data_IF_240444534225
#
_entry.id   IF_240444534225
#
_cell.length_a   1.000
_cell.length_b   1.000
_cell.length_c   1.000
_cell.angle_alpha   90.00
_cell.angle_beta   90.00
_cell.angle_gamma   90.00
#
_symmetry.space_group_name_H-M   'P 1'
#
loop_
_entity.id
_entity.type
_entity.pdbx_description
1 polymer ?
#
# COMPACT_ATOMS: atom_id res chain seq x y z
N UNK A 1 39.83 4.44 -3.36
CA UNK A 1 38.40 3.48 -3.63
C UNK A 1 37.72 4.53 -3.56
N UNK A 2 37.16 5.18 -4.82
CA UNK A 2 35.40 5.98 -5.12
C UNK A 2 34.72 5.33 -4.65
N UNK A 3 33.77 5.76 -3.07
CA UNK A 3 32.75 5.61 -2.81
C UNK A 3 31.40 5.03 -3.82
N UNK A 4 30.84 4.14 -3.54
CA UNK A 4 29.71 4.15 -4.44
C UNK A 4 28.78 4.28 -3.34
N UNK A 5 28.12 5.69 -3.65
CA UNK A 5 27.11 6.44 -2.66
C UNK A 5 26.15 6.34 -3.46
N UNK A 6 25.51 5.63 -4.53
CA UNK A 6 24.58 5.66 -5.42
C UNK A 6 23.77 4.47 -5.97
N UNK A 7 23.94 3.56 -4.77
CA UNK A 7 23.41 2.12 -4.95
C UNK A 7 21.74 2.11 -3.92
N UNK A 8 21.67 3.10 -3.16
CA UNK A 8 20.73 3.10 -2.27
C UNK A 8 19.12 3.18 -3.22
N UNK A 9 18.96 3.59 -4.30
CA UNK A 9 17.36 3.88 -4.54
C UNK A 9 17.45 2.34 -5.42
N UNK A 10 17.42 1.27 -4.93
CA UNK A 10 16.87 0.02 -5.23
C UNK A 10 15.24 0.51 -5.28
N UNK A 11 14.57 0.10 -6.47
CA UNK A 11 13.38 0.28 -7.15
C UNK A 11 12.61 -0.42 -6.18
N UNK A 12 11.80 0.38 -5.02
CA UNK A 12 10.66 0.13 -3.66
C UNK A 12 9.97 -0.39 -4.90
N UNK A 13 9.04 -1.22 -5.02
CA UNK A 13 8.08 -1.91 -4.95
C UNK A 13 6.84 -1.12 -4.29
N UNK A 14 5.82 -0.65 -5.11
CA UNK A 14 4.67 -0.39 -4.08
C UNK A 14 3.63 -1.22 -4.18
N UNK A 15 3.07 -1.09 -2.93
CA UNK A 15 1.76 -1.98 -2.35
C UNK A 15 1.08 -1.04 -1.74
N UNK A 16 -0.75 -1.25 -2.49
CA UNK A 16 -1.70 -0.56 -2.31
C UNK A 16 -2.19 -1.38 -1.08
N UNK A 17 -2.52 -0.72 -0.17
CA UNK A 17 -3.42 -1.83 1.22
C UNK A 17 -4.59 -1.27 1.15
N UNK A 18 -5.74 -1.67 0.76
CA UNK A 18 -7.33 -1.17 1.40
C UNK A 18 -8.05 -1.97 2.57
N UNK A 19 -8.15 -1.13 3.41
CA UNK A 19 -8.66 -1.51 4.68
C UNK A 19 -8.51 -0.69 5.29
N UNK A 20 -10.48 -0.40 5.86
CA UNK A 20 -11.50 0.17 6.35
C UNK A 20 -10.98 0.33 7.80
N UNK A 21 -10.53 -0.84 8.34
CA UNK A 21 -10.03 -0.95 10.14
C UNK A 21 -8.90 -0.19 10.25
N UNK A 22 -9.02 0.45 11.37
CA UNK A 22 -7.67 1.33 11.55
C UNK A 22 -6.20 0.46 11.99
N UNK A 23 -6.70 -0.76 13.11
CA UNK A 23 -5.96 -1.21 13.70
C UNK A 23 -4.86 -2.28 12.56
N UNK A 24 -6.36 -3.35 12.22
CA UNK A 24 -5.48 -4.21 11.18
C UNK A 24 -4.88 -4.12 9.98
N UNK A 25 -5.39 -2.26 9.45
CA UNK A 25 -4.67 -1.66 8.39
C UNK A 25 -3.36 -0.99 8.61
N UNK A 26 -2.96 -0.37 9.83
CA UNK A 26 -1.60 -0.40 10.49
C UNK A 26 -0.93 -1.56 10.55
N UNK A 27 -1.55 -2.61 11.16
CA UNK A 27 -0.88 -3.46 12.00
C UNK A 27 -0.03 -4.05 10.76
N UNK A 28 -1.05 -4.38 9.41
CA UNK A 28 -0.28 -4.58 7.81
C UNK A 28 0.83 -4.31 7.41
N UNK A 29 0.34 -2.55 7.13
CA UNK A 29 1.50 -1.85 7.16
C UNK A 29 2.95 -1.91 8.04
N UNK A 30 3.12 -1.52 8.65
CA UNK A 30 3.71 -2.48 9.76
C UNK A 30 4.48 -3.93 9.29
N UNK A 31 3.90 -4.82 9.33
CA UNK A 31 4.21 -6.06 8.88
C UNK A 31 4.92 -6.01 7.59
N UNK A 32 3.96 -5.15 6.41
CA UNK A 32 4.91 -5.24 5.11
C UNK A 32 5.79 -4.59 4.46
N UNK A 33 6.33 -3.67 6.10
CA UNK A 33 7.75 -2.75 6.32
C UNK A 33 8.47 -3.57 6.54
N UNK A 34 8.28 -3.90 7.75
CA UNK A 34 9.21 -4.68 8.11
C UNK A 34 9.89 -6.58 7.66
N UNK A 35 9.05 -7.58 7.14
CA UNK A 35 8.76 -8.41 6.62
C UNK A 35 9.79 -7.90 5.24
N UNK A 36 9.42 -7.37 4.30
CA UNK A 36 10.21 -6.71 3.20
C UNK A 36 11.35 -6.01 3.53
N UNK A 37 11.60 -5.70 4.66
CA UNK A 37 12.86 -4.69 4.82
C UNK A 37 12.81 -3.16 4.36
N UNK A 38 11.91 -3.21 3.74
CA UNK A 38 11.74 -1.22 3.16
C UNK A 38 12.35 -1.62 1.39
N UNK A 39 12.02 -2.78 0.94
CA UNK A 39 12.11 -3.33 -0.55
C UNK A 39 10.75 -3.01 -1.22
N UNK A 40 9.68 -3.13 -0.27
CA UNK A 40 8.48 -2.38 -0.55
C UNK A 40 7.61 -0.61 0.16
N UNK A 41 7.17 -0.14 -0.42
CA UNK A 41 6.56 0.70 0.04
C UNK A 41 4.92 0.31 0.14
N UNK A 42 4.49 0.26 1.58
CA UNK A 42 3.19 0.68 1.93
C UNK A 42 2.57 1.85 1.70
N UNK A 43 1.09 1.87 0.90
CA UNK A 43 0.19 2.70 0.87
C UNK A 43 -1.01 2.27 1.26
N UNK A 44 -1.34 2.74 2.55
CA UNK A 44 -3.06 2.76 3.05
C UNK A 44 -3.68 3.17 2.94
N UNK A 45 -4.87 2.63 2.54
CA UNK A 45 -6.26 3.78 1.95
C UNK A 45 -7.56 3.11 2.62
N UNK A 46 -8.19 3.88 3.55
CA UNK A 46 -9.31 3.32 3.91
C UNK A 46 -10.66 3.75 3.63
N UNK A 47 -10.81 4.65 2.90
CA UNK A 47 -11.86 5.00 2.21
C UNK A 47 -11.19 5.14 0.53
N UNK A 48 -12.78 5.62 -0.34
CA UNK A 48 -12.84 5.31 -1.53
C UNK A 48 -11.89 6.81 -1.80
N UNK A 49 -12.00 8.08 -1.22
CA UNK A 49 -11.00 9.21 -1.37
C UNK A 49 -9.87 9.30 -1.46
N UNK A 50 -8.88 8.50 -0.36
CA UNK A 50 -8.04 8.42 -0.35
C UNK A 50 -7.51 7.14 -1.09
N UNK A 51 -8.46 6.29 -2.09
CA UNK A 51 -8.24 5.16 -3.11
C UNK A 51 -7.86 5.91 -4.55
N UNK A 52 -8.82 6.75 -4.86
CA UNK A 52 -9.10 7.82 -5.55
C UNK A 52 -7.74 8.57 -6.22
N UNK A 53 -7.40 9.26 -4.85
CA UNK A 53 -6.20 10.17 -4.79
C UNK A 53 -5.01 9.28 -5.04
N UNK A 54 -4.79 8.58 -4.61
CA UNK A 54 -3.75 7.43 -4.96
C UNK A 54 -3.83 6.98 -6.82
N UNK A 55 -5.07 6.38 -6.93
CA UNK A 55 -4.83 6.20 -8.73
C UNK A 55 -4.59 7.36 -8.69
N UNK A 56 -5.13 8.62 -8.76
CA UNK A 56 -4.79 9.85 -9.70
C UNK A 56 -3.21 10.31 -9.46
N UNK A 57 -2.76 9.65 -8.63
CA UNK A 57 -0.97 10.26 -8.01
C UNK A 57 -0.12 9.78 -9.16
N UNK A 58 -0.26 9.36 -10.50
CA UNK A 58 0.33 8.30 -10.82
C UNK A 58 1.56 7.77 -10.75
N UNK A 59 1.23 7.33 -9.40
CA UNK A 59 2.13 6.04 -8.54
C UNK A 59 2.12 5.21 -8.82
N UNK A 60 3.23 3.94 -9.68
CA UNK A 60 2.89 3.22 -10.32
C UNK A 60 2.68 2.02 -9.02
N UNK A 61 1.85 1.02 -8.83
CA UNK A 61 1.43 0.37 -7.54
C UNK A 61 2.00 -1.25 -8.34
N UNK A 62 2.89 -1.94 -7.84
CA UNK A 62 2.80 -3.20 -8.17
C UNK A 62 2.17 -4.30 -7.40
N UNK A 63 1.58 -4.08 -6.36
CA UNK A 63 0.68 -5.01 -5.71
C UNK A 63 -0.59 -4.31 -5.37
N UNK A 64 -1.62 -5.14 -4.72
CA UNK A 64 -2.44 -4.10 -4.07
C UNK A 64 -3.34 -5.35 -2.92
N UNK A 65 -3.52 -5.26 -1.71
CA UNK A 65 -3.60 -6.17 -0.81
C UNK A 65 -5.17 -5.42 -0.44
N UNK A 66 -6.34 -6.39 -0.62
CA UNK A 66 -7.71 -5.61 -0.69
C UNK A 66 -8.14 -6.76 0.66
N UNK A 67 -9.02 -5.81 1.61
CA UNK A 67 -10.08 -6.55 2.51
C UNK A 67 -11.34 -6.53 1.36
N UNK A 68 -11.74 -8.02 1.66
CA UNK A 68 -13.16 -8.81 1.40
C UNK A 68 -13.36 -7.93 1.68
N UNK A 69 -14.19 -7.69 2.95
CA UNK A 69 -15.33 -7.06 3.54
C UNK A 69 -15.53 -5.60 3.23
N UNK A 70 -14.70 -4.54 3.04
CA UNK A 70 -14.52 -3.68 2.77
C UNK A 70 -16.05 -2.90 1.10
N UNK A 71 -16.07 -4.13 0.47
CA UNK A 71 -16.88 -3.71 -0.56
C UNK A 71 -18.57 -4.47 -0.09
N UNK A 72 -18.00 -4.98 0.89
CA UNK A 72 -19.19 -6.21 0.96
C UNK A 72 -20.68 -4.76 1.67
N UNK A 73 -19.97 -3.49 2.17
CA UNK A 73 -21.22 -2.18 2.78
C UNK A 73 -21.90 -2.17 1.83
N UNK A 74 -21.69 -1.94 0.42
CA UNK A 74 -22.10 -1.40 -0.53
C UNK A 74 -22.74 -2.52 -1.91
N UNK A 75 -22.19 -3.63 -1.77
CA UNK A 75 -22.75 -4.97 -2.61
C UNK A 75 -24.19 -5.32 -2.69
N UNK A 76 -24.69 -5.03 -1.36
CA UNK A 76 -25.93 -5.74 -0.81
C UNK A 76 -27.21 -4.26 -1.50
N UNK A 77 -27.56 -5.17 -3.05
CA UNK A 77 -28.58 -4.17 -3.86
C UNK A 77 -28.98 -4.61 -4.90
N UNK A 78 -29.48 -5.47 -5.74
CA UNK A 78 -30.04 -5.63 -6.75
C UNK A 78 -31.26 -4.79 -7.10
#
# INVERSE_FOLDING_TARGET
>A
MPIKLFQRFQNKKTILIIEDDEGLGNTIKEVVTESMKGAWRPILCRNDKEIALVLDSKVKIDAALVDYGYFDSDLGGG
#
